data_IF_996459054004
#
_entry.id   IF_996459054004
#
_cell.length_a   1.000
_cell.length_b   1.000
_cell.length_c   1.000
_cell.angle_alpha   90.00
_cell.angle_beta   90.00
_cell.angle_gamma   90.00
#
_symmetry.space_group_name_H-M   'P 1'
#
loop_
_entity.id
_entity.type
_entity.pdbx_description
1 polymer ?
#
# COMPACT_ATOMS: atom_id res chain seq x y z
N UNK A 1 -9.83 20.47 -1.97
CA UNK A 1 -9.15 21.71 -1.65
C UNK A 1 -9.05 20.86 0.18
N UNK A 2 -8.05 20.94 0.40
CA UNK A 2 -7.29 20.35 2.16
C UNK A 2 -6.65 21.66 2.35
N UNK A 3 -6.96 21.53 3.99
CA UNK A 3 -6.72 22.49 5.09
C UNK A 3 -6.26 21.94 6.23
N UNK A 4 -5.20 22.38 6.97
CA UNK A 4 -4.72 22.72 8.23
C UNK A 4 -5.30 23.49 8.94
N UNK A 5 -6.19 23.00 10.21
CA UNK A 5 -6.26 24.33 11.09
C UNK A 5 -6.19 23.80 12.53
N UNK A 6 -4.94 25.05 12.92
CA UNK A 6 -4.34 24.80 14.23
C UNK A 6 -4.04 23.75 14.61
N UNK A 7 -2.72 22.49 13.85
CA UNK A 7 -2.44 21.46 13.93
C UNK A 7 -1.15 22.02 14.35
N UNK A 8 -1.32 21.21 15.81
CA UNK A 8 -0.24 20.94 16.64
C UNK A 8 0.18 19.35 16.84
N UNK A 9 1.36 19.07 17.48
CA UNK A 9 2.00 17.85 17.54
C UNK A 9 3.09 18.04 18.51
N UNK A 10 2.55 17.48 19.72
CA UNK A 10 3.81 16.69 21.05
C UNK A 10 4.17 15.94 20.92
N UNK A 11 5.27 15.36 21.05
CA UNK A 11 5.78 13.78 21.31
C UNK A 11 6.43 14.39 23.02
N UNK A 12 6.57 12.71 23.55
CA UNK A 12 7.18 13.06 24.86
C UNK A 12 8.42 13.61 25.15
N UNK A 13 9.32 14.04 23.86
CA UNK A 13 10.08 14.69 23.89
C UNK A 13 10.70 16.31 23.49
N UNK A 14 9.13 16.93 22.92
CA UNK A 14 8.84 17.74 23.22
C UNK A 14 7.78 18.80 21.92
N UNK A 15 7.88 19.95 21.34
CA UNK A 15 6.62 20.04 20.84
C UNK A 15 7.42 20.32 19.41
N UNK A 16 6.76 19.91 18.45
CA UNK A 16 7.83 19.48 16.99
C UNK A 16 6.00 20.29 16.06
N UNK A 17 5.09 20.56 16.08
CA UNK A 17 4.03 21.46 15.44
C UNK A 17 4.02 22.72 16.77
N UNK A 18 3.05 23.69 16.31
CA UNK A 18 2.38 24.66 17.13
C UNK A 18 1.52 25.10 16.38
N UNK A 19 0.25 25.34 16.22
CA UNK A 19 -0.51 26.33 15.65
C UNK A 19 -0.27 26.44 14.14
N UNK A 20 0.11 25.16 13.66
CA UNK A 20 -0.06 25.24 12.10
C UNK A 20 -1.31 25.32 11.35
N UNK A 21 -1.39 26.27 10.52
CA UNK A 21 -2.59 27.00 9.53
C UNK A 21 -1.49 26.93 8.42
N UNK A 22 -2.75 25.97 7.16
CA UNK A 22 -2.40 26.44 5.38
C UNK A 22 -3.23 25.43 4.73
N UNK A 23 -3.75 25.66 3.88
CA UNK A 23 -4.41 25.32 2.94
C UNK A 23 -3.79 24.44 1.39
N UNK A 24 -4.15 23.85 0.46
CA UNK A 24 -4.10 23.53 -0.27
C UNK A 24 -5.26 23.35 -1.21
N UNK A 25 -4.96 24.16 -2.89
CA UNK A 25 -6.30 24.43 -3.36
C UNK A 25 -6.16 23.34 -4.77
N UNK A 26 -6.76 22.95 -5.34
CA UNK A 26 -6.64 22.11 -6.83
C UNK A 26 -5.67 22.30 -7.58
N UNK A 27 -4.98 21.75 -7.96
CA UNK A 27 -3.45 22.52 -9.04
C UNK A 27 -2.07 22.73 -8.19
N UNK A 28 -2.55 23.21 -7.15
CA UNK A 28 -1.58 23.82 -6.72
C UNK A 28 -0.59 22.58 -6.46
N UNK A 29 1.01 23.19 -6.27
CA UNK A 29 2.04 22.61 -6.00
C UNK A 29 3.10 23.30 -4.91
N UNK A 30 3.08 22.37 -3.46
CA UNK A 30 3.39 22.95 -2.26
C UNK A 30 5.09 22.32 -1.89
N UNK A 31 5.90 23.12 -1.55
CA UNK A 31 7.02 22.71 -0.96
C UNK A 31 7.46 23.39 0.57
N UNK A 32 7.18 22.20 1.26
CA UNK A 32 7.86 22.48 2.83
C UNK A 32 9.26 22.36 2.83
N UNK A 33 9.73 23.99 3.02
CA UNK A 33 11.21 23.77 3.67
C UNK A 33 11.23 24.14 4.77
N UNK A 34 12.31 23.70 5.59
CA UNK A 34 13.15 24.28 6.95
C UNK A 34 13.98 23.11 6.90
N UNK A 35 14.95 22.98 8.16
CA UNK A 35 15.85 22.53 8.87
C UNK A 35 15.12 20.95 9.12
N UNK A 36 15.96 20.76 9.60
CA UNK A 36 15.46 18.89 9.77
C UNK A 36 15.49 19.49 11.08
N UNK A 37 14.25 18.21 11.45
CA UNK A 37 13.83 18.15 13.18
C UNK A 37 12.12 19.64 12.63
N UNK A 38 12.43 20.56 11.80
CA UNK A 38 11.34 21.36 11.73
C UNK A 38 9.74 20.91 11.68
N UNK A 39 9.53 19.59 11.44
CA UNK A 39 8.79 18.85 11.54
C UNK A 39 7.69 18.73 10.17
N UNK A 40 8.72 18.89 8.81
CA UNK A 40 8.11 18.78 7.92
C UNK A 40 7.59 17.50 7.77
N UNK A 41 8.06 16.41 7.85
CA UNK A 41 7.96 15.15 7.69
C UNK A 41 6.37 14.64 8.51
N UNK A 42 6.43 15.46 10.08
CA UNK A 42 5.11 15.21 11.01
C UNK A 42 3.79 15.63 10.19
N UNK A 43 4.05 17.05 9.45
CA UNK A 43 2.63 17.64 8.69
C UNK A 43 2.71 16.61 7.93
N UNK A 44 2.94 16.03 6.57
CA UNK A 44 2.99 14.94 5.57
C UNK A 44 2.45 13.86 5.86
N UNK A 45 3.01 13.54 7.30
CA UNK A 45 2.10 11.67 7.86
C UNK A 45 1.04 12.16 8.79
N UNK A 46 0.73 13.48 9.41
CA UNK A 46 -0.76 13.78 9.67
C UNK A 46 -1.62 13.82 8.61
N UNK A 47 -1.30 14.91 7.80
CA UNK A 47 -1.81 14.71 5.97
C UNK A 47 -2.28 13.59 5.79
N UNK A 48 -1.94 12.68 5.24
CA UNK A 48 -1.97 11.39 5.40
C UNK A 48 -2.28 10.36 6.31
N UNK A 49 -2.67 10.88 7.18
CA UNK A 49 -3.51 10.22 8.44
C UNK A 49 -2.51 8.67 8.96
N UNK A 50 -1.87 8.72 8.80
CA UNK A 50 -0.37 8.27 10.00
C UNK A 50 -0.09 8.80 11.09
N UNK A 51 -0.23 9.69 11.18
CA UNK A 51 -0.32 10.40 12.47
C UNK A 51 -1.55 11.83 12.95
N UNK A 52 -2.48 11.31 13.90
CA UNK A 52 -3.16 12.00 14.49
C UNK A 52 -2.61 13.22 15.50
N UNK A 53 -2.85 14.14 14.94
CA UNK A 53 -2.34 15.68 15.08
C UNK A 53 -2.56 15.47 17.15
N UNK A 54 -2.08 16.46 17.84
CA UNK A 54 -2.23 16.54 19.39
C UNK A 54 -3.61 17.73 19.49
N UNK A 55 -3.75 18.42 18.79
CA UNK A 55 -4.36 19.63 18.75
C UNK A 55 -4.81 20.27 17.32
N UNK A 56 -5.99 20.06 16.40
CA UNK A 56 -6.33 21.03 15.72
C UNK A 56 -7.03 20.11 14.45
N UNK A 57 -7.20 19.60 13.49
CA UNK A 57 -7.99 18.89 12.26
C UNK A 57 -7.24 19.02 11.02
N UNK A 58 -7.62 18.31 9.94
CA UNK A 58 -7.26 18.38 9.10
C UNK A 58 -8.42 17.62 8.60
N UNK A 59 -8.98 18.91 7.18
CA UNK A 59 -10.19 19.38 7.05
C UNK A 59 -9.81 19.24 5.79
N UNK A 60 -10.71 18.05 5.13
CA UNK A 60 -10.96 17.75 3.56
C UNK A 60 -11.88 16.70 3.27
N UNK A 61 -12.44 16.63 1.52
CA UNK A 61 -13.77 16.24 1.50
C UNK A 61 -13.21 14.75 1.71
N UNK A 62 -14.70 14.38 2.16
CA UNK A 62 -14.60 12.20 2.06
C UNK A 62 -14.14 11.77 0.73
N UNK A 63 -14.07 12.21 -0.11
CA UNK A 63 -13.52 11.77 -1.71
C UNK A 63 -12.43 12.31 -1.75
N UNK A 64 -11.68 12.33 -1.28
CA UNK A 64 -10.14 13.04 -1.69
C UNK A 64 -9.49 11.67 -1.34
N UNK A 65 -8.41 11.11 -2.47
CA UNK A 65 -7.67 10.27 -1.76
C UNK A 65 -6.55 10.98 -1.74
N UNK A 66 -5.72 10.53 -1.05
CA UNK A 66 -4.34 11.01 -0.69
C UNK A 66 -3.36 9.80 -0.57
N UNK A 67 -2.57 10.16 -1.63
CA UNK A 67 -0.85 8.91 -1.84
C UNK A 67 -0.11 9.88 -0.99
N UNK A 68 0.39 9.04 0.23
CA UNK A 68 1.89 9.29 1.13
C UNK A 68 3.07 8.46 0.06
N UNK A 69 4.17 9.21 0.01
CA UNK A 69 5.40 8.52 -0.16
C UNK A 69 6.28 8.91 1.03
N UNK A 70 6.71 7.87 1.76
CA UNK A 70 7.64 8.01 2.74
C UNK A 70 9.20 8.11 2.01
N UNK A 71 10.06 9.11 2.81
CA UNK A 71 11.53 8.72 2.52
C UNK A 71 11.95 7.35 2.76
N UNK A 72 11.45 6.43 3.73
CA UNK A 72 11.77 5.18 4.24
C UNK A 72 10.44 4.40 4.35
N UNK A 73 10.84 3.50 2.74
CA UNK A 73 9.87 2.36 2.72
C UNK A 73 9.95 0.67 2.79
N UNK A 74 9.91 0.24 3.76
CA UNK A 74 9.74 -0.80 4.17
C UNK A 74 9.47 -1.79 2.79
N UNK A 75 10.28 -2.51 2.13
CA UNK A 75 9.83 -3.78 1.18
C UNK A 75 10.73 -4.82 1.81
N UNK A 76 9.88 -5.88 1.89
CA UNK A 76 10.67 -7.27 2.08
C UNK A 76 11.63 -8.05 1.12
N UNK A 77 12.91 -8.17 1.50
CA UNK A 77 13.98 -8.32 0.65
C UNK A 77 13.30 -9.84 0.66
N UNK A 78 12.97 -10.68 0.97
CA UNK A 78 12.96 -11.77 0.53
C UNK A 78 11.82 -11.87 -0.40
N UNK A 79 10.93 -11.55 -0.55
CA UNK A 79 9.76 -11.10 -1.97
C UNK A 79 9.77 -10.79 -3.35
N UNK A 80 9.64 -11.38 -4.35
CA UNK A 80 10.09 -10.99 -5.83
C UNK A 80 9.15 -9.80 -6.02
N UNK A 81 9.61 -8.99 -6.75
CA UNK A 81 8.96 -7.66 -7.48
C UNK A 81 7.37 -7.75 -7.68
N UNK A 82 6.66 -9.20 -7.86
CA UNK A 82 5.70 -9.48 -8.17
C UNK A 82 4.73 -9.55 -6.88
N UNK A 83 5.57 -10.10 -6.18
CA UNK A 83 4.93 -10.04 -4.74
C UNK A 83 4.68 -9.31 -3.95
N UNK A 84 5.68 -9.03 -4.21
CA UNK A 84 5.39 -6.85 -3.24
C UNK A 84 4.65 -6.36 -3.90
N UNK A 85 4.03 -5.68 -5.16
CA UNK A 85 2.77 -5.49 -5.74
C UNK A 85 2.00 -5.89 -5.53
N UNK A 86 1.42 -7.69 -5.11
CA UNK A 86 0.32 -7.98 -4.58
C UNK A 86 0.20 -7.70 -2.90
N UNK A 87 0.97 -6.82 -2.65
CA UNK A 87 0.68 -6.49 -0.83
C UNK A 87 -0.21 -5.41 -0.72
N UNK A 88 0.04 -4.29 -1.69
CA UNK A 88 -1.43 -3.44 -1.67
C UNK A 88 -2.61 -4.43 -1.89
N UNK A 89 -3.32 -5.31 -2.91
CA UNK A 89 -4.42 -5.83 -2.59
C UNK A 89 -4.51 -6.80 -1.85
N UNK A 90 -3.98 -6.92 -0.22
CA UNK A 90 -4.13 -7.67 1.19
C UNK A 90 -5.53 -9.10 0.68
N UNK A 91 -6.66 -8.51 0.43
CA UNK A 91 -7.71 -9.66 0.28
C UNK A 91 -7.75 -10.03 -0.93
N UNK A 92 -7.56 -10.06 -1.72
CA UNK A 92 -6.66 -10.65 -3.40
C UNK A 92 -5.55 -11.65 -2.88
N UNK A 93 -5.09 -11.39 -2.78
CA UNK A 93 -3.61 -11.84 -2.22
C UNK A 93 -3.92 -13.01 -1.46
N UNK A 94 -4.35 -12.67 -0.23
CA UNK A 94 -4.53 -13.58 0.40
C UNK A 94 -5.89 -15.06 -0.05
N UNK A 95 -6.56 -14.62 -0.99
CA UNK A 95 -7.60 -15.37 -1.55
C UNK A 95 -6.46 -16.24 -2.77
N UNK A 96 -5.66 -15.33 -3.32
CA UNK A 96 -4.93 -16.42 -4.63
C UNK A 96 -3.89 -17.39 -4.02
N UNK A 97 -3.38 -16.75 -2.65
CA UNK A 97 -2.75 -17.90 -1.92
C UNK A 97 -3.08 -18.71 -1.37
N UNK A 98 -4.54 -18.64 -0.81
CA UNK A 98 -5.58 -19.69 -0.84
C UNK A 98 -5.96 -20.54 -1.70
N UNK A 99 -6.08 -19.81 -3.24
CA UNK A 99 -6.18 -21.08 -4.30
C UNK A 99 -5.29 -21.72 -4.49
N UNK A 100 -3.28 -21.08 -4.75
CA UNK A 100 -2.37 -21.60 -5.11
C UNK A 100 -2.41 -23.30 -3.89
N UNK A 101 -2.69 -22.79 -3.22
CA UNK A 101 -3.01 -24.19 -1.36
C UNK A 101 -3.37 -25.15 -1.96
N UNK A 102 -4.83 -24.75 -1.99
CA UNK A 102 -6.36 -25.67 -2.46
C UNK A 102 -5.49 -26.39 -4.09
N UNK A 103 -4.85 -26.05 -4.17
CA UNK A 103 -4.06 -26.63 -5.67
C UNK A 103 -3.14 -27.94 -5.41
N UNK A 104 -2.59 -27.41 -4.67
CA UNK A 104 -1.29 -28.19 -3.72
C UNK A 104 -2.07 -29.17 -3.47
N UNK A 105 -2.80 -29.44 -2.60
CA UNK A 105 -3.25 -30.22 -1.77
C UNK A 105 -4.15 -31.10 -2.73
N UNK A 106 -5.07 -30.59 -3.37
CA UNK A 106 -5.71 -31.66 -4.78
C UNK A 106 -4.59 -32.79 -5.40
N UNK A 107 -3.16 -32.06 -5.51
CA UNK A 107 -2.15 -32.78 -6.16
C UNK A 107 -2.16 -34.69 -5.29
N UNK A 108 -2.43 -34.25 -4.23
CA UNK A 108 -2.33 -35.82 -3.18
C UNK A 108 -3.05 -35.83 -2.30
N UNK A 109 -4.18 -35.07 -2.46
CA UNK A 109 -5.42 -35.59 -1.88
C UNK A 109 -6.22 -37.30 -2.35
N UNK A 110 -6.59 -37.52 -1.18
CA UNK A 110 -8.09 -38.96 -1.87
C UNK A 110 -8.81 -38.51 -2.18
N UNK A 111 -10.08 -39.84 -2.69
CA UNK A 111 -10.68 -39.11 -3.05
C UNK A 111 -12.34 -38.43 -1.89
N UNK A 112 -12.03 -38.85 -1.21
CA UNK A 112 -12.73 -38.34 0.14
C UNK A 112 -12.66 -37.57 0.55
N UNK A 113 -11.26 -36.58 0.33
CA UNK A 113 -10.97 -35.47 0.10
C UNK A 113 -11.09 -34.43 -0.57
N UNK A 114 -10.82 -35.16 -1.89
CA UNK A 114 -10.84 -34.32 -3.21
C UNK A 114 -11.99 -33.67 -3.27
N UNK A 115 -12.92 -34.01 -3.05
CA UNK A 115 -14.66 -33.29 -3.17
C UNK A 115 -14.95 -32.40 -2.31
N UNK A 116 -14.32 -31.97 -1.17
CA UNK A 116 -14.67 -30.77 -0.49
C UNK A 116 -13.45 -30.07 -1.15
N UNK A 117 -12.46 -30.19 -1.33
CA UNK A 117 -11.09 -29.40 -1.85
C UNK A 117 -11.73 -28.97 -3.23
N UNK A 118 -12.29 -29.57 -4.20
CA UNK A 118 -13.26 -29.08 -4.89
C UNK A 118 -14.40 -27.53 -4.75
N UNK A 119 -15.31 -28.17 -4.10
CA UNK A 119 -15.88 -27.68 -3.06
C UNK A 119 -14.99 -25.85 -2.97
N UNK A 120 -14.27 -26.08 -2.58
CA UNK A 120 -13.41 -25.25 -1.42
C UNK A 120 -12.79 -23.98 -2.91
N UNK A 121 -12.33 -24.72 -3.74
CA UNK A 121 -11.57 -23.92 -5.14
C UNK A 121 -12.86 -23.57 -5.14
N UNK A 122 -13.69 -23.89 -5.88
CA UNK A 122 -14.92 -23.49 -6.78
C UNK A 122 -15.20 -21.94 -5.51
N UNK A 123 -15.29 -21.95 -4.50
CA UNK A 123 -15.75 -20.48 -3.35
C UNK A 123 -14.91 -19.80 -3.72
N UNK A 124 -13.57 -20.08 -3.53
CA UNK A 124 -12.48 -19.02 -3.81
C UNK A 124 -12.43 -18.90 -5.22
N UNK A 125 -12.39 -18.93 -5.75
CA UNK A 125 -12.60 -18.76 -7.60
C UNK A 125 -13.57 -17.70 -7.44
N UNK A 126 -14.96 -18.02 -7.18
CA UNK A 126 -16.12 -17.00 -7.33
C UNK A 126 -15.54 -15.76 -6.01
N UNK A 127 -14.93 -15.93 -5.03
CA UNK A 127 -14.22 -14.44 -4.36
C UNK A 127 -13.13 -14.06 -4.92
N UNK A 128 -12.12 -14.46 -5.63
CA UNK A 128 -11.31 -13.99 -6.33
C UNK A 128 -11.89 -13.26 -7.79
N UNK A 129 -12.66 -13.73 -8.09
CA UNK A 129 -13.66 -12.84 -9.35
C UNK A 129 -14.20 -11.52 -8.84
N UNK A 130 -15.12 -11.91 -7.58
CA UNK A 130 -15.66 -11.12 -6.93
C UNK A 130 -14.80 -9.61 -6.31
N UNK A 131 -13.30 -9.93 -6.23
CA UNK A 131 -12.52 -9.23 -6.15
C UNK A 131 -11.67 -8.48 -7.24
N UNK A 132 -11.68 -8.83 -8.27
CA UNK A 132 -11.36 -8.12 -9.60
C UNK A 132 -9.96 -9.25 -10.07
N UNK A 133 -9.36 -9.84 -8.91
CA UNK A 133 -8.44 -10.98 -9.24
C UNK A 133 -7.28 -10.81 -10.28
N UNK A 134 -8.18 -11.32 -11.31
CA UNK A 134 -7.38 -11.84 -12.35
C UNK A 134 -7.37 -10.08 -13.39
N UNK A 135 -7.98 -9.31 -13.21
CA UNK A 135 -7.72 -7.76 -13.36
C UNK A 135 -6.98 -7.47 -12.43
N UNK A 136 -6.22 -7.50 -11.47
CA UNK A 136 -5.43 -7.22 -10.57
C UNK A 136 -4.07 -7.54 -11.57
N UNK A 137 -3.76 -8.79 -11.69
CA UNK A 137 -2.49 -9.83 -12.16
C UNK A 137 -2.44 -8.71 -13.46
N UNK A 138 -3.34 -8.72 -14.26
CA UNK A 138 -2.92 -7.65 -16.04
C UNK A 138 -2.61 -6.48 -15.06
N UNK A 139 -2.72 -5.67 -14.50
CA UNK A 139 -2.68 -4.48 -13.99
C UNK A 139 -1.50 -4.45 -13.10
N UNK A 140 -0.91 -4.98 -12.38
CA UNK A 140 0.68 -5.55 -12.07
C UNK A 140 1.43 -5.85 -13.31
N UNK A 141 1.08 -6.43 -14.49
CA UNK A 141 1.78 -6.56 -15.78
C UNK A 141 2.12 -5.65 -16.59
N UNK A 142 0.90 -4.82 -16.55
CA UNK A 142 0.76 -3.59 -17.13
C UNK A 142 1.86 -2.18 -16.61
N UNK A 143 2.00 -2.35 -15.17
CA UNK A 143 2.65 -0.83 -14.08
C UNK A 143 4.07 -1.78 -14.17
N UNK A 144 4.32 -2.87 -14.38
CA UNK A 144 6.19 -3.68 -14.51
C UNK A 144 6.71 -2.78 -15.15
N UNK A 145 6.13 -2.99 -16.93
CA UNK A 145 7.54 -1.55 -17.73
C UNK A 145 7.15 -0.26 -17.14
N UNK A 146 5.86 0.09 -17.22
CA UNK A 146 5.92 1.56 -16.66
C UNK A 146 6.76 2.20 -15.94
N UNK A 147 7.35 1.52 -14.90
CA UNK A 147 7.74 1.04 -13.67
C UNK A 147 9.38 1.38 -13.73
N UNK A 148 9.71 0.58 -14.81
CA UNK A 148 11.01 0.67 -15.65
C UNK A 148 11.59 -0.73 -15.31
N UNK A 149 10.47 -1.66 -15.07
CA UNK A 149 11.11 -3.51 -14.83
C UNK A 149 11.31 -3.86 -16.07
N UNK A 150 11.80 -5.25 -16.40
CA UNK A 150 11.36 -5.76 -17.42
C UNK A 150 10.95 -7.09 -17.05
N UNK A 151 10.16 -7.57 -17.77
CA UNK A 151 8.68 -8.70 -17.64
C UNK A 151 9.76 -9.93 -16.80
N UNK A 152 10.66 -10.11 -16.94
CA UNK A 152 12.14 -11.08 -15.96
C UNK A 152 12.23 -10.28 -14.78
N UNK A 153 12.25 -9.11 -14.35
CA UNK A 153 12.41 -8.58 -13.27
C UNK A 153 11.34 -8.77 -12.19
N UNK A 154 9.79 -9.27 -13.10
CA UNK A 154 8.91 -9.45 -12.10
C UNK A 154 8.85 -10.48 -10.90
N UNK A 155 10.12 -11.38 -11.52
CA UNK A 155 10.23 -12.70 -10.43
C UNK A 155 11.47 -13.08 -9.67
N UNK A 156 12.52 -11.60 -9.70
CA UNK A 156 13.44 -11.56 -9.42
C UNK A 156 13.17 -10.90 -7.81
N UNK A 157 13.92 -11.17 -6.83
CA UNK A 157 14.12 -10.95 -5.51
C UNK A 157 14.06 -9.28 -5.30
N UNK A 158 12.96 -8.75 -4.73
CA UNK A 158 13.24 -7.25 -4.40
C UNK A 158 14.63 -6.64 -3.71
N UNK A 159 15.29 -7.39 -3.01
CA UNK A 159 17.12 -7.42 -3.09
C UNK A 159 18.20 -7.47 -3.93
N UNK A 160 17.52 -8.17 -5.10
CA UNK A 160 18.60 -7.49 -6.29
C UNK A 160 18.44 -6.17 -6.63
N UNK A 161 17.54 -5.77 -6.38
CA UNK A 161 17.67 -3.94 -7.05
C UNK A 161 17.93 -3.04 -5.65
N UNK A 162 18.57 -2.18 -6.49
CA UNK A 162 19.56 -1.10 -5.28
C UNK A 162 18.00 -0.23 -4.86
N UNK A 163 17.94 0.61 -3.87
CA UNK A 163 16.83 1.45 -3.40
C UNK A 163 16.79 2.60 -3.98
N UNK A 164 16.94 2.97 -4.86
CA UNK A 164 16.54 3.77 -6.04
C UNK A 164 15.65 3.55 -6.98
N UNK A 165 15.35 1.94 -7.03
CA UNK A 165 13.95 1.38 -8.39
C UNK A 165 13.04 1.70 -7.46
#
# INVERSE_FOLDING_TARGET
MLRLEHISKIYPNGVVLKDVNWEVKPGDRIGLVGVNGAGKSTQLKIIAGEVEPTTGEVIRPASLHIAYLSQEFEVDPTRTVREEFWTVFTEANKTHESLLQVQREMETANPEELDRLINQLDRLQRLYEALDGYGLEAQIEKILPEMGFEAEDGDRLVSAFSGGW
#
